data_IF_967927621241
#
_entry.id   IF_967927621241
#
_cell.length_a   1.000
_cell.length_b   1.000
_cell.length_c   1.000
_cell.angle_alpha   90.00
_cell.angle_beta   90.00
_cell.angle_gamma   90.00
#
_symmetry.space_group_name_H-M   'P 1'
#
loop_
_entity.id
_entity.type
_entity.pdbx_description
1 polymer ?
#
# COMPACT_ATOMS: atom_id res chain seq x y z
N UNK A 1 -0.92 9.58 -12.59
CA UNK A 1 -2.49 9.58 -12.35
C UNK A 1 -2.67 9.86 -11.50
N UNK A 2 -2.38 8.35 -10.50
CA UNK A 2 -2.76 8.18 -8.59
C UNK A 2 -2.21 9.01 -7.99
N UNK A 3 -0.57 9.42 -7.51
CA UNK A 3 0.33 10.57 -6.78
C UNK A 3 -0.37 11.58 -7.44
N UNK A 4 -1.02 11.87 -8.38
CA UNK A 4 -1.91 13.32 -7.86
C UNK A 4 -2.91 13.81 -7.88
N UNK A 5 -4.03 12.86 -7.58
CA UNK A 5 -5.70 12.55 -7.10
C UNK A 5 -4.85 12.66 -5.74
N UNK A 6 -3.90 11.94 -5.86
CA UNK A 6 -3.50 11.83 -3.87
C UNK A 6 -3.69 13.48 -3.87
N UNK A 7 -2.42 13.85 -3.78
CA UNK A 7 -2.23 15.62 -3.96
C UNK A 7 -3.50 16.47 -4.05
N UNK A 8 -4.11 16.42 -4.97
CA UNK A 8 -5.83 17.39 -4.82
C UNK A 8 -6.47 16.82 -3.84
N UNK A 9 -6.73 15.60 -3.38
CA UNK A 9 -7.90 15.15 -2.35
C UNK A 9 -7.22 15.29 -0.88
N UNK A 10 -5.68 15.93 -1.04
CA UNK A 10 -4.94 16.18 0.54
C UNK A 10 -5.18 14.78 0.84
N UNK A 11 -4.79 13.71 0.24
CA UNK A 11 -4.49 12.09 1.31
C UNK A 11 -3.38 11.97 1.98
N UNK A 12 -3.37 12.03 3.00
CA UNK A 12 -2.42 11.40 4.23
C UNK A 12 -1.52 10.35 4.21
N UNK A 13 -2.68 9.20 3.08
CA UNK A 13 -1.56 8.08 2.39
C UNK A 13 -2.16 7.17 1.32
N UNK A 14 -1.56 6.47 0.95
CA UNK A 14 -2.05 5.86 -0.57
C UNK A 14 -1.94 4.49 -0.43
N UNK A 15 -2.76 3.71 -0.72
CA UNK A 15 -2.94 1.75 -0.20
C UNK A 15 -3.38 1.05 -1.87
N UNK A 16 -2.38 0.84 -2.20
CA UNK A 16 -2.30 -0.20 -3.20
C UNK A 16 -2.41 -1.58 -3.01
N UNK A 17 -3.51 -1.83 -3.26
CA UNK A 17 -4.33 -3.37 -3.15
C UNK A 17 -4.08 -4.32 -4.52
N UNK A 18 -3.34 -5.15 -4.57
CA UNK A 18 -2.68 -5.67 -6.08
C UNK A 18 -2.49 -5.53 -6.84
N UNK A 19 -2.26 -6.58 -8.29
CA UNK A 19 -1.63 -6.56 -9.12
C UNK A 19 -0.62 -5.03 -9.64
N UNK A 20 0.20 -5.13 -8.72
CA UNK A 20 1.10 -4.05 -9.40
C UNK A 20 1.72 -3.97 -10.31
N UNK A 21 2.00 -4.84 -10.87
CA UNK A 21 2.95 -5.22 -12.39
C UNK A 21 1.92 -6.35 -13.13
N UNK A 22 1.62 -6.39 -14.45
CA UNK A 22 1.19 -7.71 -15.05
C UNK A 22 2.22 -8.43 -15.58
N UNK A 23 2.72 -9.20 -14.86
CA UNK A 23 3.44 -10.44 -14.69
C UNK A 23 5.24 -9.80 -14.80
N UNK A 24 5.26 -8.34 -13.92
CA UNK A 24 6.53 -8.16 -14.04
C UNK A 24 7.25 -8.61 -13.02
N UNK A 25 8.75 -7.89 -12.58
CA UNK A 25 9.39 -7.57 -11.74
C UNK A 25 9.37 -7.04 -10.45
N UNK A 26 10.27 -7.65 -9.66
CA UNK A 26 9.93 -6.75 -8.16
C UNK A 26 10.53 -5.65 -8.56
N UNK A 27 11.76 -5.60 -9.03
CA UNK A 27 12.24 -3.98 -9.92
C UNK A 27 11.05 -3.51 -10.64
N UNK A 28 9.97 -3.59 -10.90
CA UNK A 28 9.46 -2.98 -12.08
C UNK A 28 8.07 -2.73 -11.13
N UNK A 29 7.98 -3.44 -10.34
CA UNK A 29 7.19 -2.96 -8.98
C UNK A 29 7.45 -1.99 -8.14
N UNK A 30 8.87 -2.32 -7.79
CA UNK A 30 9.40 -0.93 -7.25
C UNK A 30 9.15 0.57 -7.79
N UNK A 31 9.48 0.39 -9.32
CA UNK A 31 9.92 1.48 -10.47
C UNK A 31 7.90 1.92 -10.31
N UNK A 32 7.47 1.81 -10.49
CA UNK A 32 5.93 1.83 -10.13
C UNK A 32 5.29 2.82 -8.98
N UNK A 33 5.52 2.17 -7.78
CA UNK A 33 5.74 2.32 -6.15
C UNK A 33 6.33 3.86 -6.57
N UNK A 34 7.64 3.74 -6.80
CA UNK A 34 8.14 5.14 -6.41
C UNK A 34 7.72 6.08 -7.18
N UNK A 35 7.30 6.03 -8.27
CA UNK A 35 7.12 6.86 -9.34
C UNK A 35 5.32 7.53 -8.82
N UNK A 36 4.32 6.60 -8.01
CA UNK A 36 3.81 7.54 -7.29
C UNK A 36 3.82 8.25 -5.97
N UNK A 37 4.92 7.31 -5.45
CA UNK A 37 5.30 7.82 -3.91
C UNK A 37 5.86 9.66 -4.44
N UNK A 38 6.85 9.46 -5.88
CA UNK A 38 7.10 10.62 -5.45
C UNK A 38 6.31 11.78 -6.27
N UNK A 39 5.45 11.54 -6.69
CA UNK A 39 3.95 12.38 -7.18
C UNK A 39 3.27 12.90 -5.99
N UNK A 40 2.79 11.62 -5.43
CA UNK A 40 1.80 11.68 -3.98
C UNK A 40 2.92 12.44 -2.92
N UNK A 41 4.20 12.29 -2.29
CA UNK A 41 4.69 12.82 -1.19
C UNK A 41 4.47 12.31 -0.07
N UNK A 42 3.22 11.34 -0.20
CA UNK A 42 2.78 10.84 0.99
C UNK A 42 2.80 9.33 1.06
N UNK A 43 2.74 8.44 2.64
CA UNK A 43 3.72 7.24 2.44
C UNK A 43 2.79 6.45 1.64
N UNK A 44 2.90 5.26 0.79
CA UNK A 44 2.26 4.16 0.39
C UNK A 44 2.14 3.01 0.83
N UNK A 45 1.33 2.42 1.18
CA UNK A 45 1.24 1.05 1.61
C UNK A 45 0.71 0.14 0.09
N UNK A 46 1.15 -1.13 0.44
CA UNK A 46 1.19 -1.65 -0.55
C UNK A 46 1.00 -3.65 -0.06
N UNK A 47 -0.23 -3.99 -1.05
CA UNK A 47 -0.49 -5.29 -0.86
C UNK A 47 0.04 -5.91 -2.22
N UNK A 48 0.58 -7.16 -2.89
CA UNK A 48 0.74 -7.68 -3.68
C UNK A 48 -0.21 -8.76 -4.35
N UNK A 49 -0.64 -8.50 -5.79
CA UNK A 49 -1.41 -9.27 -5.95
C UNK A 49 -1.28 -10.96 -6.84
N UNK A 50 -2.01 -11.34 -7.65
CA UNK A 50 -1.81 -12.53 -8.06
C UNK A 50 -0.76 -12.32 -9.54
N UNK A 51 -1.06 -11.05 -10.44
CA UNK A 51 0.15 -10.72 -11.84
C UNK A 51 1.30 -10.64 -10.97
N UNK A 52 1.55 -10.15 -10.02
CA UNK A 52 2.92 -9.86 -9.45
C UNK A 52 4.03 -10.89 -8.78
N UNK A 53 5.15 -10.87 -9.07
CA UNK A 53 6.28 -11.72 -8.78
C UNK A 53 5.87 -12.15 -7.07
N UNK A 54 5.61 -13.77 -6.73
CA UNK A 54 5.91 -13.88 -5.68
C UNK A 54 6.75 -13.64 -4.69
N UNK A 55 8.16 -13.00 -4.91
CA UNK A 55 9.12 -12.20 -4.50
C UNK A 55 8.52 -11.29 -3.65
N UNK A 56 7.35 -10.75 -4.02
CA UNK A 56 6.97 -9.46 -3.42
C UNK A 56 6.22 -9.49 -2.51
N UNK A 57 5.76 -10.83 -1.80
CA UNK A 57 4.96 -11.07 -0.45
C UNK A 57 6.09 -10.85 0.84
N UNK A 58 7.30 -11.18 0.54
CA UNK A 58 8.27 -11.02 1.55
C UNK A 58 9.25 -9.76 1.38
N UNK A 59 8.66 -8.86 0.23
CA UNK A 59 9.93 -7.98 -0.34
C UNK A 59 10.19 -6.63 0.74
N UNK A 60 10.96 -5.95 1.17
CA UNK A 60 10.80 -5.18 1.98
C UNK A 60 11.88 -4.02 0.93
N UNK A 61 10.92 -2.66 0.34
CA UNK A 61 11.61 -2.03 -0.41
C UNK A 61 13.03 -0.82 -0.03
N UNK A 62 13.09 -0.58 -0.99
CA UNK A 62 14.57 0.64 -0.25
C UNK A 62 14.20 2.15 0.08
N UNK A 63 12.79 2.69 -0.35
CA UNK A 63 12.17 4.26 0.47
C UNK A 63 11.62 2.94 2.07
N UNK A 64 11.40 4.07 2.73
CA UNK A 64 10.82 3.79 3.74
C UNK A 64 9.46 4.39 4.42
N UNK A 65 9.21 4.95 3.04
CA UNK A 65 7.59 5.31 2.53
C UNK A 65 7.55 4.68 1.86
N UNK A 66 7.99 3.62 1.44
CA UNK A 66 6.73 2.10 0.50
C UNK A 66 6.89 0.70 1.39
N UNK A 67 5.80 0.21 2.15
CA UNK A 67 5.62 -0.25 3.06
C UNK A 67 4.70 -1.72 2.59
N UNK A 68 5.46 -2.65 2.60
CA UNK A 68 4.56 -3.67 1.96
C UNK A 68 3.52 -4.02 3.84
N UNK A 69 2.45 -4.21 3.35
CA UNK A 69 1.57 -4.99 4.55
C UNK A 69 1.33 -6.12 4.15
N UNK A 70 1.53 -6.71 3.43
CA UNK A 70 1.43 -8.35 2.73
C UNK A 70 1.97 -8.98 4.35
N UNK A 71 0.62 -9.61 4.80
CA UNK A 71 0.43 -10.34 5.97
C UNK A 71 1.40 -10.13 7.41
N UNK A 72 2.33 -8.78 7.40
CA UNK A 72 2.32 -8.02 8.28
C UNK A 72 1.55 -7.82 9.65
N UNK A 73 1.80 -7.86 10.80
CA UNK A 73 1.04 -7.25 11.97
C UNK A 73 1.96 -6.10 12.38
N UNK A 74 1.42 -4.93 12.77
CA UNK A 74 1.50 -3.73 13.07
C UNK A 74 0.75 -3.81 14.59
N UNK A 75 1.47 -3.61 15.50
CA UNK A 75 1.53 -3.39 17.17
C UNK A 75 0.20 -1.88 16.45
N UNK A 76 -0.63 -1.79 17.62
CA UNK A 76 -1.42 -0.59 17.15
C UNK A 76 -2.81 -0.95 16.68
N UNK A 77 -2.53 -1.94 15.27
CA UNK A 77 -3.59 -2.30 14.72
C UNK A 77 -4.87 -3.00 15.89
N UNK A 78 -5.81 -2.58 15.82
CA UNK A 78 -7.32 -3.04 16.39
C UNK A 78 -7.92 -3.34 15.29
N UNK A 79 -8.12 -4.96 15.28
CA UNK A 79 -9.20 -5.13 14.46
C UNK A 79 -10.43 -4.55 14.79
N UNK A 80 -11.30 -3.78 14.46
CA UNK A 80 -12.86 -3.46 14.52
C UNK A 80 -13.17 -4.16 13.07
N UNK A 81 -14.30 -4.65 13.35
CA UNK A 81 -14.64 -5.91 12.51
C UNK A 81 -15.32 -5.12 10.65
N UNK A 82 -14.65 -6.54 9.93
CA UNK A 82 -15.25 -5.96 8.64
C UNK A 82 -16.58 -5.72 7.73
N UNK A 83 -16.59 -4.28 7.76
CA UNK A 83 -17.99 -4.13 6.96
C UNK A 83 -18.18 -4.40 6.22
N UNK A 84 -19.32 -4.86 5.64
CA UNK A 84 -20.01 -5.50 4.28
C UNK A 84 -21.28 -4.77 3.91
N UNK A 85 -20.93 -3.73 3.03
CA UNK A 85 -21.84 -3.05 1.79
C UNK A 85 -21.07 -3.02 0.33
N UNK A 86 -22.47 -4.14 -0.14
CA UNK A 86 -22.32 -4.14 -1.74
C UNK A 86 -20.91 -5.17 -2.47
N UNK A 87 -20.76 -5.99 -1.44
CA UNK A 87 -19.30 -6.51 -2.14
C UNK A 87 -17.97 -6.11 -1.91
N UNK A 88 -17.78 -4.69 -1.34
CA UNK A 88 -16.51 -3.68 -1.07
C UNK A 88 -16.27 -3.97 0.01
N UNK A 89 -14.55 -4.84 0.47
CA UNK A 89 -14.25 -5.22 2.01
C UNK A 89 -13.56 -3.22 2.19
N UNK A 90 -14.33 -2.90 3.01
CA UNK A 90 -13.28 -1.55 3.50
C UNK A 90 -12.75 -1.87 4.83
N UNK A 91 -11.30 -2.07 4.80
CA UNK A 91 -10.53 -2.31 5.88
C UNK A 91 -10.26 -0.94 6.48
N UNK A 92 -11.01 -1.10 7.54
CA UNK A 92 -10.73 0.54 8.38
C UNK A 92 -10.45 0.05 9.72
N UNK A 93 -8.68 0.38 9.23
CA UNK A 93 -7.30 -0.36 9.82
C UNK A 93 -6.88 1.64 10.08
N UNK A 94 -6.70 1.85 11.78
CA UNK A 94 -6.86 2.76 12.28
C UNK A 94 -5.24 2.54 13.00
N UNK A 95 -4.22 3.17 11.93
CA UNK A 95 -3.07 3.15 12.27
C UNK A 95 -2.64 4.59 12.98
N UNK A 96 -2.58 4.48 14.61
CA UNK A 96 -2.13 5.33 15.43
C UNK A 96 -0.73 4.85 15.22
N UNK A 97 0.10 6.11 14.40
CA UNK A 97 1.31 6.53 14.75
C UNK A 97 1.83 6.55 16.20
N UNK A 98 2.79 5.96 16.58
CA UNK A 98 3.22 5.72 17.85
C UNK A 98 4.46 6.76 18.01
N UNK A 99 4.09 8.03 18.71
CA UNK A 99 5.29 8.96 18.86
C UNK A 99 6.41 8.78 19.81
N UNK A 100 7.59 9.08 18.94
CA UNK A 100 8.82 8.47 19.70
C UNK A 100 9.78 10.04 19.83
#
# INVERSE_FOLDING_TARGET
MVGRRAKEVGADIVLVVGDITNFGSVEEAEKILSSILEVARVPILFVPGNCDPPQLLSYSPRSQNLINIHAKKRRGARERGMLREGGIYSLKAIFRGDEE
#
